data_IF_155422706576
#
_entry.id   IF_155422706576
#
_cell.length_a   1.000
_cell.length_b   1.000
_cell.length_c   1.000
_cell.angle_alpha   90.00
_cell.angle_beta   90.00
_cell.angle_gamma   90.00
#
_symmetry.space_group_name_H-M   'P 1'
#
loop_
_entity.id
_entity.type
_entity.pdbx_description
1 polymer ?
#
# COMPACT_ATOMS: atom_id res chain seq x y z
N UNK A 1 -11.04 0.54 15.02
CA UNK A 1 -9.94 0.95 14.96
C UNK A 1 -8.65 0.45 14.74
N UNK A 2 -8.44 -0.80 15.73
CA UNK A 2 -7.53 -1.50 15.58
C UNK A 2 -7.18 -2.75 14.57
N UNK A 3 -8.32 -2.87 13.67
CA UNK A 3 -8.44 -3.84 12.26
C UNK A 3 -8.01 -2.86 11.20
N UNK A 4 -7.98 -1.50 11.39
CA UNK A 4 -7.64 -0.47 10.48
C UNK A 4 -6.16 -0.04 10.41
N UNK A 5 -5.85 -0.01 11.70
CA UNK A 5 -3.99 0.03 12.26
C UNK A 5 -3.07 -1.09 11.56
N UNK A 6 -3.89 -2.56 11.94
CA UNK A 6 -3.37 -3.58 11.30
C UNK A 6 -3.33 -3.73 9.75
N UNK A 7 -4.34 -2.93 9.29
CA UNK A 7 -4.10 -2.86 7.85
C UNK A 7 -3.33 -1.98 7.05
N UNK A 8 -2.70 -1.17 7.67
CA UNK A 8 -2.46 -0.04 7.47
C UNK A 8 -0.76 -0.75 7.88
N UNK A 9 -0.49 -1.10 8.47
CA UNK A 9 0.70 -1.82 9.17
C UNK A 9 1.29 -3.02 7.91
N UNK A 10 0.06 -3.67 7.47
CA UNK A 10 0.72 -4.54 6.28
C UNK A 10 0.95 -4.20 5.20
N UNK A 11 -0.11 -3.38 4.73
CA UNK A 11 0.00 -2.26 3.12
C UNK A 11 1.54 -1.29 3.68
N UNK A 12 2.27 -1.29 4.81
CA UNK A 12 3.63 -0.66 4.76
C UNK A 12 4.35 -2.03 4.75
N UNK A 13 4.64 -2.72 4.93
CA UNK A 13 5.19 -3.94 4.70
C UNK A 13 4.93 -3.96 3.35
N UNK A 14 4.50 -4.53 2.68
CA UNK A 14 4.21 -4.51 1.19
C UNK A 14 4.71 -3.64 0.11
N UNK A 15 4.51 -2.41 0.84
CA UNK A 15 4.36 -1.23 0.24
C UNK A 15 6.30 -0.92 0.07
N UNK A 16 6.50 -1.18 1.56
CA UNK A 16 8.34 -1.23 1.49
C UNK A 16 9.25 -2.97 0.72
N UNK A 17 8.43 -3.73 0.47
CA UNK A 17 8.96 -4.98 0.13
C UNK A 17 9.34 -4.96 -1.65
N UNK A 18 8.20 -4.10 -1.78
CA UNK A 18 7.88 -3.47 -3.16
C UNK A 18 9.50 -2.86 -4.10
N UNK A 19 9.08 -1.55 -3.03
CA UNK A 19 10.54 -0.58 -3.21
C UNK A 19 11.65 -1.34 -2.83
N UNK A 20 12.18 -2.01 -1.86
CA UNK A 20 13.10 -2.83 -1.60
C UNK A 20 13.52 -3.64 -2.71
N UNK A 21 12.89 -3.69 -3.79
CA UNK A 21 12.87 -5.06 -4.93
C UNK A 21 12.96 -6.25 -4.43
N UNK A 22 12.64 -6.24 -2.95
CA UNK A 22 12.29 -7.82 -2.14
C UNK A 22 11.42 -8.75 -2.51
N UNK A 23 9.93 -8.32 -3.01
CA UNK A 23 9.36 -8.57 -3.82
C UNK A 23 8.93 -7.84 -5.19
N UNK A 24 7.89 -8.34 -6.27
CA UNK A 24 7.87 -8.04 -7.57
C UNK A 24 6.90 -8.67 -7.91
N UNK A 25 5.91 -7.67 -8.38
CA UNK A 25 4.75 -7.99 -8.96
C UNK A 25 4.80 -7.50 -10.86
N UNK A 26 4.06 -8.22 -11.52
CA UNK A 26 4.29 -8.22 -12.84
C UNK A 26 3.33 -8.73 -13.31
N UNK A 27 3.13 -7.56 -14.37
CA UNK A 27 1.30 -7.83 -15.41
C UNK A 27 1.87 -8.41 -16.42
N UNK A 28 1.04 -9.19 -17.03
CA UNK A 28 0.93 -9.80 -18.45
C UNK A 28 0.31 -8.61 -19.43
N UNK A 29 1.24 -8.20 -19.78
CA UNK A 29 0.70 -7.19 -21.07
C UNK A 29 -0.44 -7.93 -22.20
N UNK A 30 -1.40 -7.24 -23.10
CA UNK A 30 -2.24 -7.79 -23.90
C UNK A 30 -0.97 -9.00 -25.14
N UNK A 31 0.09 -8.59 -25.20
CA UNK A 31 0.88 -9.27 -26.19
C UNK A 31 1.94 -10.30 -25.49
N UNK A 32 1.56 -10.62 -24.24
CA UNK A 32 2.28 -11.40 -23.54
C UNK A 32 3.29 -11.27 -22.53
N UNK A 33 3.84 -9.81 -22.74
CA UNK A 33 5.20 -9.51 -21.79
C UNK A 33 4.37 -9.36 -20.50
N UNK A 34 6.16 -9.42 -19.56
CA UNK A 34 5.49 -9.23 -17.99
C UNK A 34 6.12 -7.89 -18.02
N UNK A 35 5.10 -7.12 -17.46
CA UNK A 35 5.90 -5.72 -17.39
C UNK A 35 6.55 -5.57 -15.69
N UNK A 36 7.20 -4.93 -15.25
CA UNK A 36 7.55 -4.70 -14.16
C UNK A 36 6.48 -3.78 -13.27
N UNK A 37 5.62 -4.19 -12.21
CA UNK A 37 4.72 -2.74 -11.83
C UNK A 37 4.66 -2.50 -10.57
N UNK A 38 6.21 -3.04 -10.10
CA UNK A 38 6.03 -2.79 -8.63
C UNK A 38 6.43 -1.73 -7.93
N UNK A 39 6.82 -1.11 -8.58
CA UNK A 39 6.73 0.76 -8.54
C UNK A 39 5.73 1.43 -8.45
N UNK A 40 4.73 1.03 -9.39
CA UNK A 40 3.49 2.26 -9.97
C UNK A 40 2.12 1.38 -8.86
N UNK A 41 2.64 0.05 -8.17
CA UNK A 41 1.84 -0.36 -6.75
C UNK A 41 2.39 -0.34 -5.35
N UNK A 42 3.57 0.11 -5.57
CA UNK A 42 3.68 0.23 -4.33
C UNK A 42 3.77 1.91 -4.01
N UNK A 43 3.75 2.68 -5.19
CA UNK A 43 3.33 4.23 -5.34
C UNK A 43 1.37 4.15 -4.73
N UNK A 44 0.68 3.28 -5.11
CA UNK A 44 -0.07 2.96 -5.05
C UNK A 44 -0.93 2.79 -3.59
N UNK A 45 -0.24 1.72 -2.65
CA UNK A 45 -0.34 1.33 -1.67
C UNK A 45 0.30 2.53 -0.87
N UNK A 46 1.16 3.46 -1.09
CA UNK A 46 1.75 4.75 -0.38
C UNK A 46 0.54 5.66 0.16
N UNK A 47 -0.85 5.68 -1.54
CA UNK A 47 -1.59 7.14 -1.52
C UNK A 47 -2.84 6.87 -0.51
N UNK A 48 -2.88 5.36 -0.71
CA UNK A 48 -4.43 4.29 0.13
C UNK A 48 -3.44 4.79 1.82
N UNK A 49 -2.61 3.97 2.14
CA UNK A 49 -1.98 4.15 3.57
C UNK A 49 -1.66 5.73 4.25
N UNK A 50 -1.48 6.59 3.09
CA UNK A 50 -1.54 8.01 3.67
C UNK A 50 -3.49 8.65 4.02
N UNK A 51 -4.24 8.08 2.74
CA UNK A 51 -5.43 8.09 2.99
C UNK A 51 -6.17 7.45 4.59
N UNK A 52 -5.97 6.33 4.83
CA UNK A 52 -6.20 5.65 6.09
C UNK A 52 -5.80 6.04 7.34
N UNK A 53 -4.32 6.81 7.59
CA UNK A 53 -3.53 7.19 8.36
C UNK A 53 -4.49 9.09 8.51
N UNK A 54 -5.25 9.18 7.77
CA UNK A 54 -6.05 10.66 8.13
C UNK A 54 -6.94 9.99 8.89
N UNK A 55 -8.19 9.21 8.15
CA UNK A 55 -9.22 8.62 8.42
C UNK A 55 -9.06 8.04 9.78
N UNK A 56 -7.98 7.50 10.62
CA UNK A 56 -7.48 7.15 12.05
C UNK A 56 -7.37 8.37 13.00
N UNK A 57 -6.36 9.34 12.50
CA UNK A 57 -5.69 10.62 13.02
C UNK A 57 -7.82 11.40 13.01
N UNK A 58 -8.39 11.59 12.23
CA UNK A 58 -9.59 12.09 12.18
C UNK A 58 -10.84 11.91 13.09
N UNK A 59 -10.80 10.28 13.14
CA UNK A 59 -11.17 9.60 14.13
C UNK A 59 -11.27 9.51 15.48
N UNK A 60 -9.38 9.46 15.99
CA UNK A 60 -9.22 9.46 16.96
C UNK A 60 -9.10 11.33 17.47
N UNK A 61 -9.32 12.26 17.06
CA UNK A 61 -9.48 13.56 17.06
C UNK A 61 -10.94 13.76 17.66
N UNK A 62 -11.43 13.19 16.83
CA UNK A 62 -13.27 13.08 17.46
C UNK A 62 -13.78 12.10 18.69
N UNK A 63 -12.83 11.49 19.08
CA UNK A 63 -12.91 10.67 19.92
C UNK A 63 -12.30 11.32 21.55
N UNK A 64 -12.03 12.59 21.52
CA UNK A 64 -11.06 13.30 22.37
C UNK A 64 -11.94 14.93 22.67
#
# INVERSE_FOLDING_TARGET
MERLKGVIAEYEAIASALESGHDKIHRTSRYGEKEDISAQTADHYRRLLSHYREVVARHEAKKK
#
